data_IF_157721471864
#
_entry.id   IF_157721471864
#
_cell.length_a   1.000
_cell.length_b   1.000
_cell.length_c   1.000
_cell.angle_alpha   90.00
_cell.angle_beta   90.00
_cell.angle_gamma   90.00
#
_symmetry.space_group_name_H-M   'P 1'
#
loop_
_entity.id
_entity.type
_entity.pdbx_description
1 polymer ?
#
# COMPACT_ATOMS: atom_id res chain seq x y z
N UNK A 1 -14.01 14.18 -33.40
CA UNK A 1 -13.49 12.97 -33.05
C UNK A 1 -12.29 12.24 -32.25
N UNK A 2 -12.57 12.38 -31.02
CA UNK A 2 -11.02 12.61 -30.27
C UNK A 2 -10.39 11.55 -30.06
N UNK A 3 -9.05 10.85 -31.08
CA UNK A 3 -8.36 9.98 -30.58
C UNK A 3 -7.46 9.89 -29.44
N UNK A 4 -7.91 10.18 -27.93
CA UNK A 4 -7.02 10.69 -27.54
C UNK A 4 -6.33 9.21 -27.12
N UNK A 5 -5.18 10.28 -27.22
CA UNK A 5 -3.60 9.49 -26.96
C UNK A 5 -3.28 10.12 -25.78
N UNK A 6 -4.25 10.20 -24.56
CA UNK A 6 -3.65 10.43 -23.49
C UNK A 6 -4.30 9.50 -22.38
N UNK A 7 -3.74 8.03 -22.42
CA UNK A 7 -3.99 7.18 -20.93
C UNK A 7 -2.24 7.13 -20.43
N UNK A 8 -2.34 7.92 -19.43
CA UNK A 8 -0.25 7.82 -18.51
C UNK A 8 -0.70 6.90 -17.94
N UNK A 9 0.18 5.33 -18.52
CA UNK A 9 0.11 4.33 -17.83
C UNK A 9 -0.14 3.71 -16.69
N UNK A 10 -1.64 3.68 -16.47
CA UNK A 10 -2.15 2.91 -15.38
C UNK A 10 -2.46 1.09 -16.10
N UNK A 11 -1.72 0.69 -16.24
CA UNK A 11 -2.10 -0.71 -16.94
C UNK A 11 -2.60 -1.43 -15.89
N UNK A 12 -4.13 -1.08 -15.87
CA UNK A 12 -4.53 -2.12 -15.13
C UNK A 12 -5.17 -3.07 -15.92
N UNK A 13 -4.23 -4.55 -15.11
CA UNK A 13 -4.01 -5.48 -15.58
C UNK A 13 -5.59 -6.12 -15.60
N UNK A 14 -5.99 -7.02 -16.81
CA UNK A 14 -7.34 -7.22 -16.55
C UNK A 14 -7.76 -8.37 -14.98
N UNK A 15 -9.03 -8.39 -15.01
CA UNK A 15 -9.27 -8.12 -13.64
C UNK A 15 -9.34 -9.83 -13.42
N UNK A 16 -7.77 -10.76 -13.06
CA UNK A 16 -7.90 -11.66 -12.43
C UNK A 16 -8.22 -12.51 -11.44
N UNK A 17 -8.97 -13.66 -11.63
CA UNK A 17 -9.38 -14.06 -9.85
C UNK A 17 -8.90 -14.10 -8.92
N UNK A 18 -7.40 -13.95 -8.75
CA UNK A 18 -6.54 -13.86 -7.39
C UNK A 18 -6.62 -12.22 -7.46
N UNK A 19 -7.28 -11.12 -7.94
CA UNK A 19 -7.29 -9.94 -7.67
C UNK A 19 -7.67 -9.81 -6.38
N UNK A 20 -8.75 -10.69 -5.42
CA UNK A 20 -9.00 -10.33 -4.29
C UNK A 20 -8.42 -10.73 -3.38
N UNK A 21 -7.12 -11.70 -3.46
CA UNK A 21 -6.10 -11.73 -2.56
C UNK A 21 -4.77 -11.26 -2.74
N UNK A 22 -4.45 -10.43 -3.85
CA UNK A 22 -2.92 -9.96 -4.24
C UNK A 22 -2.98 -8.51 -2.84
N UNK A 23 -2.23 -8.28 -2.04
CA UNK A 23 -1.82 -6.70 -1.71
C UNK A 23 -1.52 -5.71 -2.04
N UNK A 24 -1.69 -5.04 -2.03
CA UNK A 24 -1.42 -3.57 -2.98
C UNK A 24 -0.93 -2.47 -1.68
N UNK A 25 -0.35 -1.46 -2.74
CA UNK A 25 0.42 -0.60 -1.79
C UNK A 25 0.26 0.76 -2.50
N UNK A 26 0.10 2.56 -1.43
CA UNK A 26 -0.45 3.50 -2.47
C UNK A 26 0.32 4.41 -1.37
N UNK A 27 0.64 5.71 -2.05
CA UNK A 27 1.21 6.38 -1.44
C UNK A 27 -0.33 7.14 -1.15
N UNK A 28 -0.32 7.49 0.16
CA UNK A 28 -2.38 8.02 0.97
C UNK A 28 -1.95 9.56 0.84
N UNK A 29 -0.61 10.40 0.84
CA UNK A 29 -0.65 11.69 1.17
C UNK A 29 -0.36 12.53 -0.17
N UNK A 30 -0.32 13.85 -0.41
CA UNK A 30 0.29 14.29 -1.52
C UNK A 30 1.76 14.15 -1.38
N UNK A 31 2.47 14.42 -2.71
CA UNK A 31 3.78 14.34 -3.05
C UNK A 31 4.24 15.82 -2.88
N UNK A 32 4.97 16.04 -1.80
CA UNK A 32 6.36 17.02 -1.71
C UNK A 32 6.56 17.00 -0.35
N UNK A 33 7.06 17.86 0.38
CA UNK A 33 7.32 18.26 1.74
C UNK A 33 6.23 18.45 2.29
N UNK A 34 6.65 17.43 4.00
CA UNK A 34 5.55 17.93 5.22
C UNK A 34 6.32 16.88 6.03
N UNK A 35 5.70 17.02 7.13
CA UNK A 35 5.82 16.30 8.56
C UNK A 35 5.90 14.92 8.56
N UNK A 36 4.71 14.30 8.07
CA UNK A 36 4.84 13.76 7.79
C UNK A 36 4.26 12.95 6.47
N UNK A 37 4.84 11.34 6.41
CA UNK A 37 4.10 11.07 5.01
C UNK A 37 3.59 9.45 4.88
N UNK A 38 2.46 9.26 4.10
CA UNK A 38 1.76 7.92 4.95
C UNK A 38 1.65 6.47 3.21
N UNK A 39 2.09 5.42 3.56
CA UNK A 39 1.88 4.54 2.75
C UNK A 39 1.01 3.78 2.77
N UNK A 40 -0.44 3.23 2.49
CA UNK A 40 -1.07 2.46 2.99
C UNK A 40 -1.11 1.17 2.08
N UNK A 41 -1.10 0.33 2.95
CA UNK A 41 -0.84 -1.12 2.63
C UNK A 41 -2.29 -2.00 2.64
N UNK A 42 -2.75 -3.11 1.88
CA UNK A 42 -4.27 -3.53 2.04
C UNK A 42 -4.41 -5.01 1.12
N UNK A 43 -4.45 -6.04 1.86
CA UNK A 43 -4.36 -7.50 1.58
C UNK A 43 -4.21 -8.52 2.48
N UNK A 44 -4.02 -9.67 2.26
CA UNK A 44 -3.68 -10.33 3.07
C UNK A 44 -2.32 -11.02 3.63
N UNK A 45 -1.62 -10.19 3.01
CA UNK A 45 0.06 -9.83 3.22
C UNK A 45 0.45 -8.55 3.96
N UNK A 46 -0.59 -7.53 4.28
CA UNK A 46 -0.16 -6.33 4.28
C UNK A 46 0.46 -6.40 5.84
N UNK A 47 -0.23 -6.74 6.81
CA UNK A 47 0.70 -7.06 8.49
C UNK A 47 1.59 -7.87 8.35
N UNK A 48 1.97 -8.46 7.70
CA UNK A 48 3.23 -9.64 7.41
C UNK A 48 4.73 -8.75 6.95
N UNK A 49 3.79 -7.66 6.03
CA UNK A 49 4.83 -6.65 5.22
C UNK A 49 5.12 -5.41 6.25
N UNK A 50 4.03 -5.04 6.72
CA UNK A 50 4.19 -4.06 8.40
C UNK A 50 5.33 -4.75 8.97
N UNK A 51 5.41 -5.53 9.47
CA UNK A 51 5.61 -6.25 10.76
C UNK A 51 7.24 -6.08 10.20
N UNK A 52 7.54 -6.77 8.88
CA UNK A 52 8.87 -6.52 8.49
C UNK A 52 9.84 -5.27 8.48
N UNK A 53 9.05 -4.14 7.65
CA UNK A 53 9.46 -3.08 7.99
C UNK A 53 9.39 -2.15 9.10
N UNK A 54 8.85 -2.41 10.30
CA UNK A 54 9.07 -1.89 11.81
C UNK A 54 10.30 -2.85 12.84
N UNK A 55 10.33 -4.05 12.04
CA UNK A 55 11.25 -4.65 12.59
C UNK A 55 10.78 -5.53 14.31
N UNK A 56 9.25 -5.94 14.03
CA UNK A 56 8.68 -6.33 14.61
C UNK A 56 7.83 -8.26 14.29
N UNK A 57 7.94 -8.91 15.05
CA UNK A 57 6.81 -10.33 14.99
C UNK A 57 5.41 -9.77 14.01
N UNK A 58 4.71 -9.95 12.90
CA UNK A 58 3.16 -9.86 12.56
C UNK A 58 2.16 -9.80 13.90
N UNK A 59 2.23 -10.82 15.03
CA UNK A 59 1.43 -10.78 15.94
C UNK A 59 1.98 -10.04 17.22
N UNK A 60 2.93 -8.86 17.28
CA UNK A 60 2.93 -7.73 18.00
C UNK A 60 2.00 -6.57 17.39
N UNK A 61 1.85 -6.33 16.18
CA UNK A 61 0.23 -5.37 15.30
C UNK A 61 -0.24 -5.30 16.04
N UNK A 62 -1.04 -5.04 17.13
CA UNK A 62 -2.58 -5.39 17.26
C UNK A 62 -3.39 -4.25 16.29
N UNK A 63 -4.20 -4.65 16.13
CA UNK A 63 -5.77 -4.12 15.47
C UNK A 63 -5.66 -2.65 16.29
N UNK A 64 -6.04 -1.77 15.50
CA UNK A 64 -6.18 -0.17 15.55
C UNK A 64 -4.90 0.74 16.94
N UNK A 65 -3.71 -0.18 16.90
CA UNK A 65 -2.53 0.68 17.76
C UNK A 65 -1.62 0.97 16.96
N UNK A 66 -1.39 2.07 17.39
CA UNK A 66 0.27 2.63 16.90
C UNK A 66 0.77 2.11 17.10
N UNK A 67 1.98 1.21 16.49
CA UNK A 67 3.52 0.90 16.44
C UNK A 67 4.11 1.04 15.88
N UNK A 68 5.43 2.13 16.84
CA UNK A 68 6.20 2.40 16.29
C UNK A 68 7.81 1.00 16.24
N UNK A 69 8.53 1.42 15.30
CA UNK A 69 9.80 0.36 14.85
C UNK A 69 11.25 1.39 15.10
N UNK A 70 12.12 1.12 14.83
CA UNK A 70 12.83 1.85 15.10
C UNK A 70 13.38 1.03 13.28
N UNK A 71 13.94 2.02 12.38
CA UNK A 71 13.98 1.86 10.92
C UNK A 71 15.76 1.70 10.92
#
# INVERSE_FOLDING_TARGET
>A
MATSSWCPATTRRPPSPSDVTETIAAIATPRGAGGVAIVRLSGPDAVAIAAALVGRPPAALADRRLSAGVA
#
